data_IF_801229977953
#
_entry.id   IF_801229977953
#
_cell.length_a   1.000
_cell.length_b   1.000
_cell.length_c   1.000
_cell.angle_alpha   90.00
_cell.angle_beta   90.00
_cell.angle_gamma   90.00
#
_symmetry.space_group_name_H-M   'P 1'
#
loop_
_entity.id
_entity.type
_entity.pdbx_description
1 polymer ?
#
# COMPACT_ATOMS: atom_id res chain seq x y z
N UNK A 1 0.97 -60.45 -7.30
CA UNK A 1 -0.21 -60.59 -8.65
C UNK A 1 -1.26 -61.26 -7.86
N UNK A 2 -2.69 -60.69 -7.72
CA UNK A 2 -3.78 -61.01 -7.38
C UNK A 2 -4.56 -60.43 -5.86
N UNK A 3 -4.78 -59.14 -5.70
CA UNK A 3 -6.11 -58.48 -5.35
C UNK A 3 -7.63 -59.61 -5.33
N UNK A 4 -8.19 -59.35 -4.07
CA UNK A 4 -8.90 -58.48 -3.72
C UNK A 4 -9.97 -59.41 -2.36
N UNK A 5 -10.41 -58.65 -1.32
CA UNK A 5 -11.54 -58.72 -0.81
C UNK A 5 -12.03 -57.96 0.06
N UNK A 6 -12.86 -57.20 0.79
CA UNK A 6 -13.65 -56.76 1.83
C UNK A 6 -14.90 -56.67 1.50
N UNK A 7 -15.51 -56.61 1.85
CA UNK A 7 -16.01 -56.37 3.29
C UNK A 7 -16.93 -56.74 4.21
N UNK A 8 -16.86 -56.43 5.86
CA UNK A 8 -18.05 -55.92 6.49
C UNK A 8 -18.36 -56.76 7.59
N UNK A 9 -18.06 -56.21 8.82
CA UNK A 9 -19.10 -56.10 10.21
C UNK A 9 -19.40 -54.84 11.15
N UNK A 10 -19.64 -54.21 11.74
CA UNK A 10 -19.74 -53.61 12.92
C UNK A 10 -21.51 -53.35 13.38
N UNK A 11 -21.45 -53.72 14.62
CA UNK A 11 -22.38 -54.11 15.56
C UNK A 11 -21.82 -53.30 16.87
N UNK A 12 -22.96 -52.56 17.97
CA UNK A 12 -22.91 -52.48 19.01
C UNK A 12 -24.20 -51.82 19.01
N UNK A 13 -25.14 -51.49 19.42
CA UNK A 13 -26.24 -51.13 20.50
C UNK A 13 -25.72 -50.35 21.75
N UNK A 14 -26.49 -49.57 22.49
CA UNK A 14 -26.96 -49.62 24.03
C UNK A 14 -28.06 -48.63 24.30
N UNK A 15 -28.77 -49.31 25.19
CA UNK A 15 -30.60 -48.66 25.18
C UNK A 15 -30.05 -47.97 26.75
N UNK A 16 -30.75 -46.81 26.88
CA UNK A 16 -32.15 -47.08 27.78
C UNK A 16 -31.63 -46.34 29.15
N UNK A 17 -32.03 -45.54 29.96
CA UNK A 17 -32.40 -45.33 31.07
C UNK A 17 -33.47 -43.64 30.80
N UNK A 18 -34.97 -43.92 30.75
CA UNK A 18 -36.19 -42.31 30.70
C UNK A 18 -36.43 -42.65 32.24
N UNK A 19 -36.59 -41.59 33.11
CA UNK A 19 -37.34 -41.16 34.34
C UNK A 19 -37.91 -40.26 33.87
N UNK A 20 -39.29 -39.73 33.65
CA UNK A 20 -40.06 -38.77 33.21
C UNK A 20 -40.40 -37.51 34.26
N UNK A 21 -39.88 -36.64 34.56
CA UNK A 21 -40.47 -34.92 35.70
C UNK A 21 -40.77 -34.44 34.90
N UNK A 22 -42.02 -34.19 34.52
CA UNK A 22 -42.78 -32.77 34.44
C UNK A 22 -42.77 -32.16 35.28
N UNK A 23 -41.92 -30.98 34.98
CA UNK A 23 -41.66 -29.71 36.15
C UNK A 23 -41.87 -28.64 34.65
N UNK A 24 -42.99 -28.14 34.83
CA UNK A 24 -43.29 -27.21 33.49
C UNK A 24 -42.12 -25.74 33.82
N UNK A 25 -40.99 -25.70 33.27
CA UNK A 25 -40.04 -24.63 32.64
C UNK A 25 -40.22 -24.01 31.48
N UNK A 26 -40.61 -22.73 31.73
CA UNK A 26 -40.89 -22.67 30.09
C UNK A 26 -39.43 -21.82 29.61
N UNK A 27 -38.80 -22.79 28.76
CA UNK A 27 -37.57 -22.20 28.43
C UNK A 27 -37.69 -20.93 27.41
N UNK A 28 -37.01 -20.00 28.22
CA UNK A 28 -37.31 -18.57 27.22
C UNK A 28 -36.10 -19.19 26.78
N UNK A 29 -35.87 -18.93 25.75
CA UNK A 29 -34.61 -19.48 24.76
C UNK A 29 -34.34 -18.07 24.83
N UNK A 30 -33.15 -17.78 25.30
CA UNK A 30 -32.13 -16.67 25.35
C UNK A 30 -31.25 -17.04 24.24
N UNK A 31 -31.32 -16.81 22.63
CA UNK A 31 -30.27 -16.86 22.13
C UNK A 31 -29.10 -16.39 22.63
N UNK A 32 -28.11 -16.96 23.15
CA UNK A 32 -26.84 -16.31 23.52
C UNK A 32 -26.26 -16.54 22.08
N UNK A 33 -26.08 -15.58 21.44
CA UNK A 33 -24.86 -15.09 20.17
C UNK A 33 -23.55 -15.32 20.79
N UNK A 34 -23.04 -16.56 20.30
CA UNK A 34 -21.82 -17.05 20.93
C UNK A 34 -21.02 -15.36 20.20
N UNK A 35 -20.68 -15.00 21.31
CA UNK A 35 -19.74 -13.48 21.23
C UNK A 35 -18.25 -13.64 20.62
N UNK A 36 -18.15 -13.63 19.16
CA UNK A 36 -17.15 -14.10 18.33
C UNK A 36 -15.65 -13.28 19.22
N UNK A 37 -14.77 -14.07 19.58
CA UNK A 37 -13.91 -13.74 20.50
C UNK A 37 -12.94 -12.83 19.52
N UNK A 38 -11.67 -11.82 19.94
CA UNK A 38 -10.82 -11.01 19.54
C UNK A 38 -9.91 -12.14 18.07
N UNK A 39 -9.67 -12.67 18.97
CA UNK A 39 -8.32 -14.20 18.34
C UNK A 39 -9.21 -14.73 17.08
N UNK A 40 -10.80 -15.15 17.40
CA UNK A 40 -11.21 -15.75 16.36
C UNK A 40 -11.64 -14.42 14.81
N UNK A 41 -11.61 -13.72 15.37
CA UNK A 41 -11.70 -12.03 14.41
C UNK A 41 -10.10 -11.86 13.86
N UNK A 42 -9.28 -12.04 14.06
CA UNK A 42 -7.88 -11.80 14.06
C UNK A 42 -7.35 -13.43 12.97
N UNK A 43 -7.92 -14.43 13.33
CA UNK A 43 -8.05 -15.80 12.57
C UNK A 43 -8.65 -16.02 11.30
N UNK A 44 -10.04 -14.95 11.04
CA UNK A 44 -10.97 -14.64 10.05
C UNK A 44 -10.16 -13.35 9.30
N UNK A 45 -9.52 -12.32 9.81
CA UNK A 45 -8.71 -11.63 9.22
C UNK A 45 -9.57 -10.47 8.89
N UNK A 46 -10.65 -10.18 9.75
CA UNK A 46 -11.25 -9.41 10.54
C UNK A 46 -10.73 -8.48 11.25
N UNK A 47 -10.10 -7.62 10.68
CA UNK A 47 -8.88 -6.68 11.47
C UNK A 47 -9.55 -5.81 11.88
N UNK A 48 -10.56 -5.13 11.15
CA UNK A 48 -11.30 -3.42 11.49
C UNK A 48 -12.19 -4.05 12.64
N UNK A 49 -12.76 -4.91 12.47
CA UNK A 49 -13.89 -5.52 14.12
C UNK A 49 -13.03 -5.87 14.92
N UNK A 50 -12.20 -6.32 14.82
CA UNK A 50 -10.84 -6.64 16.42
C UNK A 50 -10.55 -5.38 16.72
N UNK A 51 -10.07 -4.28 15.76
CA UNK A 51 -9.81 -2.85 16.11
C UNK A 51 -11.20 -2.45 17.43
N UNK A 52 -12.25 -2.15 16.29
CA UNK A 52 -13.62 -1.78 16.82
C UNK A 52 -13.83 -2.59 18.66
N UNK A 53 -13.48 -3.50 18.43
CA UNK A 53 -13.73 -4.40 19.75
C UNK A 53 -12.67 -3.91 20.74
N UNK A 54 -11.64 -3.75 20.15
CA UNK A 54 -10.59 -3.73 21.38
C UNK A 54 -10.21 -2.01 21.88
N UNK A 55 -11.14 -0.87 20.84
CA UNK A 55 -10.94 0.05 21.07
C UNK A 55 -11.51 0.69 22.59
N UNK A 56 -12.78 0.19 22.76
CA UNK A 56 -13.80 0.13 23.92
C UNK A 56 -13.53 -0.43 25.18
N UNK A 57 -12.15 -0.93 25.37
CA UNK A 57 -11.36 -1.77 26.71
C UNK A 57 -10.55 -0.62 27.63
N UNK A 58 -10.47 -0.73 28.36
CA UNK A 58 -9.13 -0.32 29.17
C UNK A 58 -7.66 -0.73 28.97
N UNK A 59 -7.24 -0.18 28.53
CA UNK A 59 -6.04 0.49 27.67
C UNK A 59 -4.82 -0.49 28.64
N UNK A 60 -4.91 -1.98 29.06
CA UNK A 60 -3.36 -2.52 29.21
C UNK A 60 -2.62 -2.97 28.29
N UNK A 61 -1.47 -2.82 29.00
CA UNK A 61 -0.16 -2.52 28.28
C UNK A 61 -0.28 -4.10 26.79
N UNK A 62 -1.13 -5.17 27.05
CA UNK A 62 -1.20 -5.95 26.26
C UNK A 62 -2.44 -5.74 24.96
N UNK A 63 -3.06 -5.31 25.40
CA UNK A 63 -4.49 -4.61 24.57
C UNK A 63 -3.64 -3.63 23.48
N UNK A 64 -2.55 -2.95 24.04
CA UNK A 64 -1.71 -1.48 23.64
C UNK A 64 -1.25 -1.99 22.52
N UNK A 65 -0.51 -3.29 22.71
CA UNK A 65 0.32 -3.97 21.88
C UNK A 65 -0.37 -4.62 20.82
N UNK A 66 -1.50 -5.74 21.46
CA UNK A 66 -2.41 -5.54 19.79
C UNK A 66 -2.89 -4.94 19.34
N UNK A 67 -3.48 -3.61 19.48
CA UNK A 67 -3.67 -2.91 18.89
C UNK A 67 -2.47 -2.05 17.95
N UNK A 68 -1.43 -2.03 17.94
CA UNK A 68 -0.45 -1.66 17.59
C UNK A 68 -0.37 -2.73 16.24
N UNK A 69 -0.04 -3.40 16.43
CA UNK A 69 -0.29 -5.01 15.66
C UNK A 69 -1.37 -4.88 14.53
N UNK A 70 -2.32 -5.06 14.91
CA UNK A 70 -3.48 -4.68 14.18
C UNK A 70 -3.50 -3.58 13.02
N UNK A 71 -3.40 -2.50 13.98
CA UNK A 71 -3.31 -0.94 12.85
C UNK A 71 -2.15 -1.39 12.12
N UNK A 72 -1.17 -2.22 12.44
CA UNK A 72 0.34 -2.28 11.35
C UNK A 72 -0.31 -3.65 10.17
N UNK A 73 -0.89 -4.73 10.41
CA UNK A 73 -1.74 -5.58 9.59
C UNK A 73 -2.60 -4.72 8.61
N UNK A 74 -3.59 -3.60 9.29
CA UNK A 74 -4.16 -2.82 8.15
C UNK A 74 -3.77 -1.71 7.42
N UNK A 75 -2.14 -1.44 7.91
CA UNK A 75 -1.32 -0.59 6.64
C UNK A 75 -1.74 0.84 7.26
N UNK A 76 -2.58 1.12 8.59
CA UNK A 76 -2.02 2.08 9.56
C UNK A 76 -1.15 2.51 10.33
N UNK A 77 -0.05 2.55 9.35
CA UNK A 77 1.41 3.36 10.63
C UNK A 77 1.33 3.77 11.62
N UNK A 78 0.41 5.05 10.93
CA UNK A 78 0.52 5.98 11.80
C UNK A 78 -0.36 6.07 13.36
N UNK A 79 -1.08 5.28 12.87
CA UNK A 79 -1.55 4.56 14.73
C UNK A 79 -0.40 3.52 15.11
N UNK A 80 -0.34 2.20 14.04
CA UNK A 80 0.58 1.54 14.92
C UNK A 80 1.82 1.56 15.15
N UNK A 81 2.82 2.65 14.83
CA UNK A 81 4.00 3.10 15.25
C UNK A 81 4.11 3.66 16.98
N UNK A 82 3.15 4.64 17.30
CA UNK A 82 3.43 4.80 18.70
C UNK A 82 2.67 3.74 19.82
N UNK A 83 1.72 3.23 19.04
CA UNK A 83 1.57 1.68 20.30
C UNK A 83 2.52 0.77 20.39
N UNK A 84 3.16 0.78 19.46
CA UNK A 84 4.38 -0.49 18.74
C UNK A 84 5.75 -0.05 20.03
N UNK A 85 6.31 1.51 19.75
CA UNK A 85 6.98 2.27 20.35
C UNK A 85 6.97 2.37 22.10
N UNK A 86 5.36 2.53 22.52
CA UNK A 86 5.20 2.53 23.84
C UNK A 86 5.15 1.10 25.11
N UNK A 87 5.03 -0.25 23.98
CA UNK A 87 4.72 -1.46 24.11
C UNK A 87 5.94 -2.12 24.06
N UNK A 88 6.52 -2.13 22.70
CA UNK A 88 7.69 -3.43 22.43
C UNK A 88 9.10 -3.26 23.05
N UNK A 89 9.14 -2.52 23.87
CA UNK A 89 10.04 -2.31 25.01
C UNK A 89 10.06 -3.84 26.26
N UNK A 90 8.84 -4.03 26.43
CA UNK A 90 8.12 -4.61 27.72
C UNK A 90 7.76 -5.67 26.79
N UNK A 91 7.52 -6.25 25.86
CA UNK A 91 7.46 -7.35 24.87
C UNK A 91 8.79 -7.97 24.61
N UNK A 92 9.55 -7.96 24.80
CA UNK A 92 10.88 -8.84 24.84
C UNK A 92 11.37 -8.76 23.02
N UNK A 93 11.75 -9.74 22.33
CA UNK A 93 12.25 -9.88 20.98
C UNK A 93 10.63 -10.08 20.73
N UNK A 94 9.77 -10.45 20.52
CA UNK A 94 8.33 -10.24 19.53
C UNK A 94 8.18 -8.80 19.47
N UNK A 95 8.18 -7.58 20.63
CA UNK A 95 8.02 -6.25 20.70
C UNK A 95 9.10 -6.02 19.48
N UNK A 96 10.99 -5.89 19.87
CA UNK A 96 11.76 -6.02 18.85
C UNK A 96 11.17 -5.97 17.22
N UNK A 97 10.88 -6.93 17.36
CA UNK A 97 10.57 -7.40 16.03
C UNK A 97 9.49 -7.03 15.37
N UNK A 98 8.51 -6.76 15.91
CA UNK A 98 7.15 -6.07 15.22
C UNK A 98 7.33 -4.56 15.26
N UNK A 99 8.07 -3.86 15.87
CA UNK A 99 8.72 -2.78 15.85
C UNK A 99 9.48 -2.15 14.73
N UNK A 100 10.28 -3.63 14.39
CA UNK A 100 11.21 -3.40 12.99
C UNK A 100 10.47 -3.47 12.07
N UNK A 101 9.61 -3.91 12.43
CA UNK A 101 8.54 -3.95 10.66
C UNK A 101 7.83 -3.08 10.38
N UNK A 102 7.70 -2.30 11.35
CA UNK A 102 6.62 -0.99 11.59
C UNK A 102 7.39 0.04 10.87
N UNK A 103 8.93 -0.19 11.22
CA UNK A 103 9.98 0.46 10.81
C UNK A 103 9.82 0.78 9.07
N UNK A 104 10.54 -0.72 8.71
CA UNK A 104 10.60 -1.19 7.77
C UNK A 104 9.57 -0.77 6.72
N UNK A 105 8.23 -0.68 6.86
CA UNK A 105 6.99 -0.22 6.35
C UNK A 105 7.20 0.84 5.89
N UNK A 106 7.59 1.46 7.56
CA UNK A 106 7.48 3.26 7.01
C UNK A 106 9.10 3.85 6.11
N UNK A 107 9.32 3.22 5.87
CA UNK A 107 10.76 3.29 4.78
C UNK A 107 12.18 4.12 5.96
N UNK A 108 11.65 4.02 7.43
CA UNK A 108 12.61 3.97 8.58
C UNK A 108 13.15 3.31 8.51
N UNK A 109 14.36 2.68 7.66
CA UNK A 109 15.48 2.08 7.87
C UNK A 109 16.33 1.66 9.00
N UNK A 110 16.97 2.86 9.26
CA UNK A 110 18.24 2.89 10.30
C UNK A 110 17.91 2.56 11.56
N UNK A 111 16.01 2.77 12.18
CA UNK A 111 15.22 2.61 13.31
C UNK A 111 14.89 1.25 13.10
N UNK A 112 14.31 0.87 12.40
CA UNK A 112 14.21 -0.76 11.69
C UNK A 112 15.36 -1.96 12.18
N UNK A 113 16.92 -1.04 11.39
CA UNK A 113 18.20 -1.77 11.63
C UNK A 113 18.58 -1.94 13.39
N UNK A 114 18.41 -0.91 13.84
CA UNK A 114 18.12 -1.08 15.50
C UNK A 114 16.91 -1.61 16.49
N UNK A 115 16.42 -1.71 15.61
CA UNK A 115 14.91 -2.63 16.69
C UNK A 115 15.41 -4.31 16.10
N UNK A 116 16.05 -4.85 14.72
CA UNK A 116 16.76 -5.82 15.19
C UNK A 116 17.56 -6.45 15.73
N UNK A 117 18.77 -5.02 15.65
CA UNK A 117 19.71 -5.41 16.51
C UNK A 117 19.54 -5.96 17.96
N UNK A 118 18.31 -5.17 18.59
CA UNK A 118 17.90 -5.28 20.01
C UNK A 118 17.16 -7.07 19.47
N UNK A 119 16.32 -7.36 18.71
CA UNK A 119 15.88 -8.59 18.54
C UNK A 119 16.79 -9.67 18.68
N UNK A 120 17.54 -9.26 18.05
CA UNK A 120 18.93 -10.46 18.16
C UNK A 120 19.89 -10.81 19.26
N UNK A 121 19.51 -9.35 20.00
CA UNK A 121 20.42 -9.49 21.69
C UNK A 121 19.48 -9.97 22.67
N UNK A 122 18.41 -10.03 22.66
CA UNK A 122 17.44 -10.29 23.45
C UNK A 122 17.05 -12.10 23.19
N UNK A 123 17.56 -12.89 21.98
CA UNK A 123 17.31 -13.98 21.90
C UNK A 123 18.37 -14.94 22.64
N UNK A 124 17.43 -15.91 23.80
CA UNK A 124 17.93 -16.36 24.70
C UNK A 124 18.79 -17.77 24.35
N UNK A 125 18.99 -18.17 23.02
CA UNK A 125 19.53 -18.73 22.50
C UNK A 125 19.92 -18.74 20.93
N UNK A 126 21.18 -18.53 20.46
CA UNK A 126 21.66 -18.16 19.31
C UNK A 126 21.02 -19.30 18.30
N UNK A 127 20.83 -20.61 18.73
CA UNK A 127 20.22 -21.36 17.49
C UNK A 127 18.53 -21.31 17.79
N UNK A 128 17.80 -20.42 18.40
CA UNK A 128 16.51 -20.06 18.19
C UNK A 128 16.10 -19.75 16.95
N UNK A 129 14.84 -20.18 16.20
CA UNK A 129 14.42 -19.76 14.46
C UNK A 129 14.42 -18.86 14.91
N UNK A 130 14.88 -17.76 13.56
CA UNK A 130 15.04 -16.26 14.13
C UNK A 130 14.40 -15.92 12.09
N UNK A 131 13.92 -16.98 11.53
CA UNK A 131 14.04 -17.00 9.78
C UNK A 131 13.37 -15.46 9.01
N UNK A 132 12.38 -15.12 9.90
CA UNK A 132 11.86 -13.90 9.60
C UNK A 132 12.52 -12.78 9.77
N UNK A 133 13.11 -12.68 10.59
CA UNK A 133 14.39 -11.79 11.78
C UNK A 133 15.34 -11.73 10.36
N UNK A 134 16.26 -12.68 10.27
CA UNK A 134 17.20 -12.78 9.06
C UNK A 134 16.58 -12.52 7.96
N UNK A 135 15.15 -12.87 7.55
CA UNK A 135 14.58 -12.32 6.24
C UNK A 135 14.32 -10.47 6.32
N UNK A 136 13.70 -10.20 6.63
CA UNK A 136 13.82 -8.92 7.13
C UNK A 136 15.35 -7.92 7.02
N UNK A 137 16.26 -8.47 8.11
CA UNK A 137 17.47 -7.81 7.70
C UNK A 137 18.10 -8.06 6.41
N UNK A 138 18.10 -8.66 5.13
CA UNK A 138 18.35 -8.85 4.21
C UNK A 138 17.43 -8.37 3.82
N UNK A 139 16.14 -7.96 3.59
CA UNK A 139 15.37 -6.80 2.55
C UNK A 139 15.83 -5.54 2.90
N UNK A 140 16.42 -5.32 4.62
CA UNK A 140 16.58 -3.72 5.20
C UNK A 140 18.04 -3.83 4.27
N UNK A 141 18.74 -5.14 3.96
CA UNK A 141 19.71 -4.67 3.17
C UNK A 141 20.00 -3.87 1.65
N UNK A 142 19.24 -4.55 1.33
CA UNK A 142 18.86 -4.03 -0.04
C UNK A 142 17.93 -2.77 -0.26
N UNK A 143 17.34 -2.97 0.59
CA UNK A 143 16.14 -1.14 0.71
C UNK A 143 16.83 -0.46 1.27
N UNK A 144 17.82 -0.23 1.94
CA UNK A 144 18.91 0.82 2.27
C UNK A 144 20.19 1.53 0.84
N UNK A 145 20.40 -0.11 -0.20
CA UNK A 145 21.25 0.17 -1.34
C UNK A 145 19.89 0.97 -2.21
N UNK A 146 18.91 0.28 -1.88
CA UNK A 146 17.49 0.99 -2.93
C UNK A 146 17.65 2.45 -2.83
N UNK A 147 17.37 2.51 -1.12
CA UNK A 147 16.84 4.02 -1.30
C UNK A 147 18.10 4.89 -1.29
N UNK A 148 19.11 4.35 -1.51
CA UNK A 148 20.65 5.27 -1.61
C UNK A 148 20.69 5.93 -3.17
N UNK A 149 19.87 5.08 -3.88
CA UNK A 149 19.69 5.11 -5.56
C UNK A 149 18.13 5.45 -6.32
N UNK A 150 17.47 5.94 -5.01
CA UNK A 150 16.38 6.55 -5.58
C UNK A 150 15.90 7.03 -6.58
N UNK A 151 15.38 6.72 -7.99
CA UNK A 151 15.17 7.29 -8.83
C UNK A 151 14.14 8.55 -8.58
N UNK A 152 14.30 10.08 -9.10
CA UNK A 152 13.55 10.94 -8.89
C UNK A 152 12.61 10.89 -9.93
N UNK A 153 11.47 10.31 -9.74
CA UNK A 153 10.03 10.25 -9.89
C UNK A 153 9.21 11.12 -9.63
N UNK A 154 8.61 11.84 -10.49
CA UNK A 154 7.08 13.13 -10.26
C UNK A 154 6.16 12.15 -10.41
N UNK A 155 5.29 11.60 -9.37
CA UNK A 155 3.99 11.62 -9.53
C UNK A 155 3.07 12.60 -9.75
N UNK A 156 2.10 12.40 -10.46
CA UNK A 156 0.91 13.48 -11.37
C UNK A 156 -0.04 13.32 -10.41
N UNK A 157 -0.48 11.89 -10.14
CA UNK A 157 -2.17 11.05 -10.00
C UNK A 157 -1.92 9.93 -9.41
N UNK A 158 -3.36 10.05 -8.32
CA UNK A 158 -3.12 8.52 -7.51
C UNK A 158 -4.88 8.43 -7.03
N UNK A 159 -4.70 7.22 -7.57
CA UNK A 159 -6.19 6.51 -7.25
C UNK A 159 -6.51 5.23 -6.75
N UNK A 160 -7.16 5.49 -5.56
CA UNK A 160 -6.91 3.99 -4.81
C UNK A 160 -8.22 3.33 -5.58
N UNK A 161 -7.82 1.97 -5.83
CA UNK A 161 -9.15 1.03 -6.50
C UNK A 161 -9.05 -0.71 -6.00
N UNK A 162 -10.20 -1.09 -5.31
CA UNK A 162 -10.03 -2.77 -5.08
C UNK A 162 -9.18 -3.33 -5.41
N UNK A 163 -8.63 -4.35 -5.05
CA UNK A 163 -7.29 -5.19 -5.37
C UNK A 163 -7.89 -5.82 -6.92
N UNK A 164 -9.16 -6.29 -6.17
CA UNK A 164 -9.60 -7.19 -7.22
C UNK A 164 -9.55 -6.39 -8.73
N UNK A 165 -10.18 -5.21 -8.98
CA UNK A 165 -10.59 -4.27 -10.14
C UNK A 165 -9.59 -3.91 -10.48
N UNK A 166 -8.73 -3.76 -10.16
CA UNK A 166 -7.19 -2.47 -10.86
C UNK A 166 -7.03 -2.86 -11.96
N UNK A 167 -6.96 -3.67 -12.70
CA UNK A 167 -6.31 -4.04 -14.37
C UNK A 167 -7.74 -2.77 -15.34
N UNK A 168 -9.06 -3.21 -14.74
CA UNK A 168 -10.31 -2.66 -15.51
C UNK A 168 -10.22 -0.87 -15.44
N UNK A 169 -9.01 -0.40 -14.41
CA UNK A 169 -8.71 0.99 -14.03
C UNK A 169 -7.62 1.62 -15.03
N UNK A 170 -6.81 0.24 -15.37
CA UNK A 170 -5.43 0.69 -16.60
C UNK A 170 -6.23 1.25 -17.82
N UNK A 171 -5.68 2.04 -18.39
CA UNK A 171 -5.99 2.57 -19.76
C UNK A 171 -4.69 2.32 -20.37
N UNK A 172 -4.55 1.90 -21.48
CA UNK A 172 -3.29 2.06 -22.52
C UNK A 172 -4.01 3.06 -23.79
N UNK A 173 -2.58 3.64 -24.05
CA UNK A 173 -3.02 4.27 -25.59
C UNK A 173 -3.26 3.12 -26.64
N UNK A 174 -3.74 3.25 -27.78
CA UNK A 174 -4.05 1.82 -28.83
C UNK A 174 -2.24 1.45 -29.04
N UNK A 175 -1.54 2.26 -29.35
CA UNK A 175 -0.10 2.21 -29.61
C UNK A 175 0.73 0.96 -28.57
N UNK A 176 0.43 1.10 -27.11
CA UNK A 176 1.43 0.57 -26.51
C UNK A 176 0.57 -0.75 -25.82
N UNK A 177 -0.65 -0.89 -26.31
CA UNK A 177 -1.66 -2.52 -26.27
C UNK A 177 -2.27 -2.14 -25.37
N UNK A 178 -3.35 -3.12 -24.72
CA UNK A 178 -4.00 -3.72 -23.80
C UNK A 178 -3.46 -4.85 -23.15
N UNK A 179 -4.45 -4.46 -21.73
CA UNK A 179 -4.69 -5.02 -20.56
C UNK A 179 -5.53 -5.48 -20.20
N UNK A 180 -6.34 -7.09 -20.43
CA UNK A 180 -7.50 -7.54 -19.71
C UNK A 180 -6.67 -8.63 -18.59
N UNK A 181 -8.16 -8.83 -17.89
CA UNK A 181 -8.33 -10.12 -17.20
C UNK A 181 -8.86 -11.20 -17.74
N UNK A 182 -7.63 -12.01 -18.22
CA UNK A 182 -8.13 -13.37 -18.75
C UNK A 182 -9.04 -14.63 -17.71
N UNK A 183 -10.65 -14.88 -17.61
CA UNK A 183 -10.55 -16.17 -16.42
C UNK A 183 -10.40 -16.89 -17.28
N UNK A 184 -10.36 -18.24 -16.46
CA UNK A 184 -10.90 -19.65 -17.11
C UNK A 184 -12.24 -19.92 -16.50
N UNK A 185 -12.93 -20.75 -16.84
CA UNK A 185 -14.31 -20.57 -17.16
C UNK A 185 -14.93 -21.18 -15.22
N UNK A 186 -14.34 -21.84 -14.82
CA UNK A 186 -14.17 -22.39 -13.87
C UNK A 186 -13.49 -21.90 -12.43
N UNK A 187 -12.55 -21.13 -12.39
CA UNK A 187 -11.84 -20.84 -11.32
C UNK A 187 -11.61 -19.46 -11.89
N UNK A 188 -12.09 -18.26 -11.07
CA UNK A 188 -11.29 -16.86 -10.89
C UNK A 188 -9.82 -16.60 -10.57
N UNK A 189 -9.38 -16.66 -11.80
CA UNK A 189 -7.95 -17.17 -11.57
C UNK A 189 -7.39 -15.65 -12.29
N UNK A 190 -6.71 -14.63 -11.06
CA UNK A 190 -5.96 -13.31 -12.16
C UNK A 190 -5.06 -13.52 -13.40
N UNK A 191 -5.25 -14.14 -14.18
CA UNK A 191 -4.50 -13.92 -15.20
C UNK A 191 -4.41 -12.97 -15.92
N UNK A 192 -3.89 -11.65 -15.66
CA UNK A 192 -3.51 -10.85 -16.65
C UNK A 192 -2.94 -11.03 -18.43
N UNK A 193 -3.67 -10.22 -19.44
CA UNK A 193 -3.75 -10.99 -20.49
C UNK A 193 -3.11 -9.63 -21.29
N UNK A 194 -1.79 -8.84 -21.22
CA UNK A 194 -1.54 -7.94 -22.62
C UNK A 194 -0.91 -8.51 -24.07
N UNK A 195 -1.95 -7.73 -24.29
CA UNK A 195 -1.33 -7.88 -25.62
C UNK A 195 -0.84 -6.44 -26.85
N UNK A 196 0.21 -6.67 -27.32
CA UNK A 196 0.87 -5.50 -27.73
C UNK A 196 0.09 -4.54 -28.86
N UNK A 197 0.60 -2.96 -29.35
CA UNK A 197 0.01 -2.69 -30.06
C UNK A 197 -0.28 -2.49 -31.77
N UNK A 198 -0.17 -3.54 -31.91
CA UNK A 198 0.51 -4.28 -32.82
C UNK A 198 -0.56 -5.22 -33.11
N UNK A 199 -1.16 -5.97 -31.97
CA UNK A 199 -2.23 -7.47 -31.46
C UNK A 199 -1.36 -8.37 -32.45
N UNK A 200 0.14 -8.93 -32.14
CA UNK A 200 0.79 -9.65 -33.18
C UNK A 200 1.56 -10.71 -31.92
N UNK A 201 1.33 -10.00 -30.63
CA UNK A 201 2.26 -10.49 -29.76
C UNK A 201 1.48 -10.69 -28.49
N UNK A 202 1.36 -11.49 -27.94
CA UNK A 202 0.41 -11.34 -26.24
C UNK A 202 1.69 -12.07 -25.17
N UNK A 203 1.51 -11.74 -23.81
CA UNK A 203 1.85 -11.77 -22.64
C UNK A 203 1.01 -12.33 -21.64
N UNK A 204 0.85 -13.71 -20.80
CA UNK A 204 0.12 -13.24 -19.86
C UNK A 204 0.85 -14.53 -18.88
N UNK A 205 0.18 -14.11 -17.70
CA UNK A 205 0.63 -15.59 -16.77
C UNK A 205 -0.76 -16.65 -16.49
N UNK A 206 -0.39 -17.66 -16.38
CA UNK A 206 -1.04 -18.91 -16.57
C UNK A 206 -0.73 -19.76 -14.85
N UNK A 207 -1.32 -20.85 -14.73
CA UNK A 207 -1.23 -22.08 -14.00
C UNK A 207 -1.09 -23.00 -14.68
N UNK A 208 0.03 -23.31 -14.73
CA UNK A 208 0.44 -25.19 -15.37
C UNK A 208 -0.46 -26.12 -15.44
N UNK A 209 -1.29 -25.91 -14.15
CA UNK A 209 -2.17 -27.48 -13.57
C UNK A 209 -1.73 -28.80 -13.35
N UNK A 210 0.12 -28.74 -14.01
CA UNK A 210 0.90 -29.81 -13.27
C UNK A 210 1.91 -29.13 -12.27
N UNK A 211 2.16 -30.10 -11.09
CA UNK A 211 3.38 -29.35 -10.52
C UNK A 211 3.02 -28.87 -9.33
N UNK A 212 4.18 -29.05 -8.12
CA UNK A 212 3.33 -28.59 -6.61
C UNK A 212 4.03 -27.66 -6.35
N UNK A 213 4.92 -26.38 -7.03
CA UNK A 213 5.57 -25.28 -6.87
C UNK A 213 5.22 -24.43 -7.84
N UNK A 214 4.95 -23.15 -7.52
CA UNK A 214 4.48 -21.93 -8.54
C UNK A 214 2.94 -21.99 -8.72
N UNK A 215 2.25 -21.20 -9.18
CA UNK A 215 0.72 -21.17 -8.87
C UNK A 215 0.29 -20.17 -10.11
N UNK A 216 1.49 -19.12 -10.87
CA UNK A 216 1.28 -18.66 -11.94
C UNK A 216 2.55 -17.89 -12.45
N UNK A 217 2.85 -19.22 -13.93
CA UNK A 217 3.85 -18.85 -14.50
C UNK A 217 3.77 -17.86 -16.00
N UNK A 218 4.54 -16.85 -16.48
CA UNK A 218 4.51 -15.99 -17.61
C UNK A 218 4.55 -17.23 -19.42
N UNK A 219 3.80 -16.33 -19.80
CA UNK A 219 3.80 -17.59 -21.61
C UNK A 219 3.42 -16.28 -22.41
N UNK A 220 4.07 -16.78 -23.25
CA UNK A 220 3.88 -15.98 -24.97
C UNK A 220 3.07 -16.39 -25.84
N UNK A 221 2.22 -15.93 -26.76
CA UNK A 221 1.60 -16.22 -27.74
C UNK A 221 1.51 -15.66 -28.86
N UNK A 222 1.45 -15.76 -29.96
CA UNK A 222 1.93 -14.80 -31.54
C UNK A 222 0.67 -14.97 -32.09
N UNK A 223 0.47 -14.00 -32.35
CA UNK A 223 -0.64 -13.95 -33.76
C UNK A 223 0.07 -13.76 -35.26
N UNK A 224 -0.81 -15.34 -35.49
CA UNK A 224 -0.04 -15.97 -37.31
C UNK A 224 -0.99 -16.34 -38.01
N UNK A 225 -1.29 -16.14 -39.25
CA UNK A 225 -2.71 -16.07 -39.98
C UNK A 225 -3.96 -16.16 -39.75
N UNK A 226 -3.91 -14.99 -38.78
CA UNK A 226 -5.18 -14.77 -38.26
C UNK A 226 -5.64 -15.67 -36.89
N UNK A 227 -4.74 -16.46 -36.34
CA UNK A 227 -4.71 -16.95 -35.29
C UNK A 227 -3.97 -16.97 -34.22
N UNK A 228 -3.96 -17.08 -32.81
CA UNK A 228 -3.15 -17.07 -31.65
C UNK A 228 -2.41 -18.60 -32.14
N UNK A 229 -0.62 -18.78 -31.94
CA UNK A 229 -0.36 -19.80 -31.92
C UNK A 229 -0.42 -20.56 -30.10
N UNK A 230 -0.24 -21.69 -30.18
CA UNK A 230 -0.35 -22.24 -28.75
C UNK A 230 0.55 -21.48 -27.85
N UNK A 231 0.38 -21.12 -26.52
CA UNK A 231 0.96 -20.84 -25.82
C UNK A 231 2.26 -21.44 -25.53
N UNK A 232 3.17 -20.57 -25.28
CA UNK A 232 4.87 -20.65 -25.06
C UNK A 232 5.62 -20.31 -23.31
N UNK A 233 5.32 -21.17 -22.59
CA UNK A 233 5.95 -20.66 -21.55
C UNK A 233 7.31 -19.99 -21.88
N UNK A 234 7.75 -18.92 -20.86
CA UNK A 234 9.01 -18.41 -20.58
C UNK A 234 10.12 -18.57 -19.71
N UNK A 235 10.69 -19.48 -20.52
CA UNK A 235 11.09 -20.22 -18.42
C UNK A 235 12.51 -19.55 -18.28
N UNK A 236 13.34 -19.08 -18.86
CA UNK A 236 13.68 -17.40 -18.02
C UNK A 236 13.27 -16.60 -17.23
N UNK A 237 12.30 -16.63 -16.92
CA UNK A 237 11.51 -15.73 -16.48
C UNK A 237 11.01 -16.10 -14.93
N UNK A 238 10.37 -17.60 -15.59
CA UNK A 238 9.77 -18.49 -14.60
C UNK A 238 10.46 -18.80 -13.62
N UNK A 239 9.94 -18.75 -12.12
CA UNK A 239 10.53 -19.56 -11.07
C UNK A 239 9.73 -20.40 -10.13
N UNK A 240 10.23 -20.78 -8.91
CA UNK A 240 9.38 -21.46 -7.81
C UNK A 240 8.49 -20.54 -7.12
N UNK A 241 8.42 -19.24 -7.36
CA UNK A 241 7.43 -18.21 -6.94
C UNK A 241 6.56 -17.74 -7.73
N UNK A 242 5.20 -16.96 -7.52
CA UNK A 242 4.36 -16.55 -8.43
C UNK A 242 4.78 -15.68 -9.54
N UNK A 243 5.01 -15.65 -10.75
CA UNK A 243 5.22 -14.67 -11.41
C UNK A 243 3.97 -14.08 -12.02
N UNK A 244 3.70 -12.70 -12.31
CA UNK A 244 2.21 -11.89 -12.99
C UNK A 244 2.53 -10.57 -13.67
N UNK A 245 1.62 -10.18 -14.33
CA UNK A 245 0.92 -8.70 -14.97
C UNK A 245 2.45 -8.48 -16.07
N UNK A 246 2.61 -9.33 -16.81
CA UNK A 246 3.64 -8.79 -17.38
C UNK A 246 3.39 -8.01 -18.77
N UNK A 247 4.58 -6.95 -19.10
CA UNK A 247 3.86 -5.79 -19.69
C UNK A 247 5.27 -5.73 -20.62
N UNK A 248 4.68 -5.39 -21.65
CA UNK A 248 5.61 -4.88 -22.81
C UNK A 248 6.17 -3.95 -23.55
N UNK A 249 6.98 -3.19 -23.52
CA UNK A 249 6.98 -1.76 -23.62
C UNK A 249 6.96 -1.98 -25.42
N UNK A 250 6.54 -0.56 -25.87
CA UNK A 250 6.32 -0.26 -27.33
C UNK A 250 7.81 -0.48 -28.29
N UNK A 251 8.80 -0.63 -27.75
CA UNK A 251 10.25 -0.51 -27.83
C UNK A 251 9.78 -2.18 -28.34
N UNK A 252 9.19 -2.96 -27.90
CA UNK A 252 8.82 -4.78 -28.28
C UNK A 252 10.34 -5.54 -27.38
N UNK A 253 11.11 -4.96 -26.83
CA UNK A 253 12.73 -5.32 -26.30
C UNK A 253 12.38 -5.51 -24.82
N UNK A 254 11.85 -4.53 -24.00
CA UNK A 254 12.03 -4.56 -22.55
C UNK A 254 10.33 -5.03 -22.14
N UNK A 255 10.71 -6.02 -21.76
CA UNK A 255 9.70 -6.91 -20.65
C UNK A 255 9.70 -6.50 -19.04
N UNK A 256 8.68 -6.40 -18.36
CA UNK A 256 8.45 -5.54 -16.97
C UNK A 256 7.50 -7.00 -16.36
N UNK A 257 7.67 -7.36 -15.60
CA UNK A 257 6.84 -7.86 -14.74
C UNK A 257 6.80 -8.24 -13.39
N UNK A 258 5.90 -8.65 -12.35
CA UNK A 258 5.83 -8.75 -10.92
C UNK A 258 6.09 -10.30 -10.87
N UNK A 259 6.97 -10.86 -9.52
CA UNK A 259 7.29 -11.83 -8.96
C UNK A 259 7.04 -11.83 -7.44
N UNK A 260 6.68 -12.89 -7.41
CA UNK A 260 6.50 -13.04 -5.52
C UNK A 260 7.88 -12.81 -4.68
N UNK A 261 8.82 -12.57 -4.24
CA UNK A 261 10.35 -12.55 -4.18
C UNK A 261 10.26 -12.63 -2.25
N UNK A 262 11.15 -13.72 -2.01
CA UNK A 262 11.28 -13.93 -0.92
C UNK A 262 12.96 -12.99 -0.63
N UNK A 263 13.84 -12.48 -1.82
CA UNK A 263 14.72 -11.60 -2.00
C UNK A 263 14.70 -10.15 -2.40
N UNK A 264 13.30 -9.65 -2.63
CA UNK A 264 13.08 -8.83 -2.89
C UNK A 264 12.74 -7.97 -1.77
N UNK A 265 12.18 -6.57 -1.76
CA UNK A 265 11.82 -5.56 -1.23
C UNK A 265 10.60 -5.86 -0.11
N UNK A 266 9.65 -6.56 -1.21
CA UNK A 266 8.39 -6.62 -0.48
C UNK A 266 7.67 -8.24 -0.28
N UNK A 267 6.50 -8.35 -1.25
CA UNK A 267 5.74 -9.93 -1.42
C UNK A 267 6.43 -9.73 -2.92
N UNK A 268 5.13 -9.13 -3.70
CA UNK A 268 5.54 -8.79 -5.32
C UNK A 268 6.47 -7.70 -5.51
N UNK A 269 7.22 -7.80 -5.95
CA UNK A 269 8.57 -6.90 -6.78
C UNK A 269 8.23 -6.99 -8.28
N UNK A 270 8.46 -5.65 -8.75
CA UNK A 270 8.71 -5.27 -9.65
C UNK A 270 10.36 -6.28 -10.84
N UNK A 271 10.27 -6.60 -11.87
CA UNK A 271 11.83 -7.00 -12.40
C UNK A 271 11.39 -6.53 -13.98
N UNK A 272 12.71 -6.16 -14.29
CA UNK A 272 12.72 -6.16 -16.21
C UNK A 272 14.16 -6.70 -16.68
N UNK A 273 12.97 -7.36 -17.89
CA UNK A 273 14.68 -7.95 -18.61
C UNK A 273 14.15 -7.27 -19.82
N UNK A 274 15.59 -7.72 -21.17
CA UNK A 274 14.94 -7.51 -22.60
C UNK A 274 15.14 -8.80 -23.17
N UNK A 275 14.57 -8.88 -24.56
CA UNK A 275 14.51 -9.82 -25.58
C UNK A 275 15.31 -9.70 -26.38
N UNK A 276 15.91 -11.15 -26.29
CA UNK A 276 16.71 -10.67 -27.77
C UNK A 276 16.25 -11.05 -28.92
N UNK A 277 16.46 -10.26 -29.93
CA UNK A 277 15.73 -10.38 -31.42
C UNK A 277 16.48 -11.40 -31.72
N UNK A 278 17.49 -12.13 -31.75
CA UNK A 278 17.90 -13.36 -33.10
C UNK A 278 17.79 -14.13 -32.15
N UNK A 279 16.67 -14.94 -31.24
CA UNK A 279 16.60 -16.07 -30.91
C UNK A 279 15.58 -15.96 -30.20
N UNK A 280 14.83 -14.51 -30.09
CA UNK A 280 13.40 -14.39 -29.08
C UNK A 280 13.66 -14.79 -27.78
N UNK A 281 14.88 -15.00 -27.07
CA UNK A 281 15.19 -15.38 -25.54
C UNK A 281 14.98 -14.32 -24.74
N UNK A 282 15.12 -14.16 -23.06
CA UNK A 282 14.76 -13.39 -23.13
C UNK A 282 16.45 -13.15 -22.14
N UNK A 283 16.84 -11.87 -21.73
CA UNK A 283 18.07 -12.06 -20.61
C UNK A 283 17.77 -12.23 -19.31
N UNK A 284 18.54 -12.89 -17.90
CA UNK A 284 17.95 -12.88 -17.09
C UNK A 284 17.55 -11.39 -16.17
N UNK A 285 16.06 -11.45 -15.81
CA UNK A 285 15.46 -10.42 -15.08
C UNK A 285 16.66 -9.72 -14.15
N UNK A 286 16.17 -8.69 -13.98
CA UNK A 286 16.63 -7.85 -13.30
C UNK A 286 15.55 -6.76 -12.20
N UNK A 287 16.08 -7.28 -10.70
CA UNK A 287 15.33 -6.25 -9.25
C UNK A 287 14.97 -5.02 -9.66
N UNK A 288 14.00 -4.31 -9.93
CA UNK A 288 14.25 -2.77 -10.31
C UNK A 288 14.12 -1.84 -8.82
N UNK A 289 14.48 -0.82 -8.82
CA UNK A 289 14.84 0.12 -8.25
C UNK A 289 13.86 0.61 -7.25
N UNK A 290 14.48 1.91 -6.02
CA UNK A 290 12.96 2.66 -5.45
C UNK A 290 13.11 3.50 -6.91
N UNK A 291 11.70 4.57 -6.92
CA UNK A 291 10.79 4.23 -6.12
C UNK A 291 9.74 2.85 -6.95
N UNK A 292 10.16 2.28 -7.66
CA UNK A 292 9.30 1.35 -8.61
C UNK A 292 8.94 0.07 -7.70
N UNK A 293 9.92 -0.04 -6.88
CA UNK A 293 9.51 -1.52 -5.85
C UNK A 293 9.46 -0.95 -4.89
N UNK A 294 8.72 -1.30 -3.70
CA UNK A 294 9.17 -0.56 -1.68
C UNK A 294 8.67 -2.00 -1.28
N UNK A 295 8.96 -1.38 0.44
CA UNK A 295 8.80 -2.70 1.36
C UNK A 295 7.31 -3.40 1.37
N UNK A 296 5.90 -2.95 0.16
CA UNK A 296 4.70 -3.57 0.30
C UNK A 296 4.77 -4.13 -1.52
N UNK A 297 3.65 -4.82 -1.78
CA UNK A 297 3.37 -5.32 -2.98
C UNK A 297 3.25 -4.24 -4.33
N UNK A 298 4.12 -4.53 -5.07
CA UNK A 298 4.39 -3.64 -6.37
C UNK A 298 3.78 -4.53 -7.67
N UNK A 299 2.82 -4.53 -8.33
CA UNK A 299 2.17 -5.01 -9.32
C UNK A 299 2.09 -5.02 -10.57
N UNK A 300 2.25 -3.74 -10.88
CA UNK A 300 2.16 -3.26 -12.30
C UNK A 300 2.89 -2.30 -12.41
N UNK A 301 3.58 -2.38 -13.71
CA UNK A 301 4.24 -0.97 -14.15
C UNK A 301 4.41 -1.11 -15.84
N UNK A 302 3.65 -0.09 -16.23
CA UNK A 302 3.48 -0.06 -17.84
C UNK A 302 3.81 1.87 -17.75
N UNK A 303 4.08 2.03 -19.16
CA UNK A 303 4.31 3.39 -20.03
C UNK A 303 3.39 3.16 -20.90
N UNK A 304 2.98 3.92 -20.91
CA UNK A 304 2.07 5.21 -22.19
C UNK A 304 3.37 6.14 -22.69
N UNK A 305 4.14 5.61 -23.79
CA UNK A 305 5.28 6.61 -24.51
C UNK A 305 4.70 7.72 -25.15
N UNK A 306 3.51 7.58 -26.09
CA UNK A 306 3.19 8.43 -26.12
C UNK A 306 3.02 9.93 -25.81
N UNK A 307 2.00 9.68 -24.11
CA UNK A 307 1.57 10.88 -23.88
C UNK A 307 3.25 11.19 -22.46
N UNK A 308 4.05 10.21 -22.36
CA UNK A 308 5.45 10.21 -21.80
C UNK A 308 5.08 10.41 -20.21
N UNK A 309 3.27 9.19 -20.10
CA UNK A 309 3.16 9.19 -18.63
C UNK A 309 3.68 7.42 -18.27
N UNK A 310 4.34 7.21 -16.89
CA UNK A 310 4.24 5.42 -16.64
C UNK A 310 2.96 5.62 -15.47
N UNK A 311 2.69 4.41 -15.40
CA UNK A 311 1.70 3.81 -14.22
C UNK A 311 1.92 2.78 -13.27
N UNK A 312 1.81 3.33 -12.21
CA UNK A 312 2.38 1.84 -11.25
C UNK A 312 1.46 1.55 -10.51
N UNK A 313 1.18 0.03 -10.19
CA UNK A 313 0.14 -0.34 -9.16
C UNK A 313 1.07 -0.99 -7.76
N UNK A 314 0.26 -0.41 -6.59
CA UNK A 314 1.52 -0.62 -5.50
C UNK A 314 0.27 -0.93 -4.65
N UNK A 315 -0.24 -1.99 -3.77
CA UNK A 315 -0.72 -1.66 -2.40
C UNK A 315 0.00 -0.87 -1.10
N UNK A 316 0.90 -0.13 -1.57
CA UNK A 316 1.90 0.67 -0.62
C UNK A 316 0.81 1.71 0.24
N UNK A 317 0.81 1.41 1.47
CA UNK A 317 -0.08 2.64 1.74
C UNK A 317 -1.29 2.60 2.72
N UNK A 318 -2.12 1.19 1.41
CA UNK A 318 -3.39 1.02 1.46
C UNK A 318 -4.06 -0.18 2.39
N UNK A 319 -5.06 -0.15 1.96
CA UNK A 319 -5.86 -1.19 2.79
C UNK A 319 -5.55 -2.89 2.60
N UNK A 320 -5.47 -3.16 3.17
CA UNK A 320 -5.26 -4.86 2.29
C UNK A 320 -6.07 -5.42 1.15
N UNK A 321 -7.19 -4.94 0.94
CA UNK A 321 -8.30 -5.17 -0.02
C UNK A 321 -7.90 -4.44 -1.46
N UNK A 322 -7.34 -3.06 -1.05
CA UNK A 322 -6.95 -1.89 -2.00
C UNK A 322 -5.81 -1.87 -2.68
N UNK A 323 -5.35 -1.38 -3.70
CA UNK A 323 -4.32 -0.60 -4.14
C UNK A 323 -4.33 0.64 -5.26
N UNK A 324 -3.46 1.51 -4.42
CA UNK A 324 -3.54 2.99 -5.18
C UNK A 324 -2.86 2.15 -6.49
N UNK A 325 -3.20 3.26 -7.49
CA UNK A 325 -2.75 3.37 -9.20
C UNK A 325 -1.56 4.79 -9.22
N UNK A 326 -0.93 4.70 -9.41
CA UNK A 326 0.11 5.95 -9.24
C UNK A 326 0.17 6.19 -11.04
N UNK A 327 -0.32 7.60 -11.28
CA UNK A 327 0.42 7.90 -12.75
C UNK A 327 1.65 9.06 -12.56
N UNK A 328 2.87 8.86 -13.15
CA UNK A 328 3.79 9.79 -12.80
C UNK A 328 4.63 10.10 -14.16
N UNK A 329 5.44 11.07 -14.49
CA UNK A 329 6.52 11.18 -15.04
C UNK A 329 7.66 10.55 -15.17
N UNK A 330 8.01 9.78 -16.50
CA UNK A 330 9.38 8.79 -16.82
C UNK A 330 10.35 9.85 -16.62
N UNK A 331 11.30 9.27 -15.36
CA UNK A 331 12.87 9.98 -15.57
C UNK A 331 13.64 9.18 -16.70
N UNK A 332 13.91 10.18 -17.68
CA UNK A 332 14.30 9.00 -18.94
C UNK A 332 15.84 8.86 -18.76
N UNK A 333 16.50 9.71 -17.99
CA UNK A 333 17.87 9.95 -17.90
C UNK A 333 18.57 8.54 -16.53
N UNK A 334 16.94 8.52 -15.81
CA UNK A 334 17.48 7.57 -14.78
C UNK A 334 18.18 7.88 -13.81
N UNK A 335 17.94 8.76 -13.45
CA UNK A 335 18.97 10.10 -12.57
C UNK A 335 18.22 9.44 -11.38
N UNK A 336 19.43 9.55 -10.17
CA UNK A 336 18.88 9.50 -8.68
C UNK A 336 18.80 10.65 -8.29
N UNK A 337 18.32 10.72 -7.06
CA UNK A 337 18.28 11.86 -6.57
C UNK A 337 19.46 12.25 -5.63
N UNK A 338 20.19 13.38 -5.80
CA UNK A 338 21.44 13.93 -5.59
C UNK A 338 21.33 15.03 -4.27
N UNK A 339 21.23 13.85 -3.61
CA UNK A 339 21.27 14.31 -1.70
C UNK A 339 21.58 13.21 -1.04
N UNK A 340 22.68 13.63 0.06
CA UNK A 340 22.63 12.20 1.01
C UNK A 340 21.61 12.13 2.16
N UNK A 341 20.60 13.13 1.93
CA UNK A 341 19.60 13.64 3.22
C UNK A 341 18.36 12.52 2.92
N UNK A 342 18.65 11.55 3.88
CA UNK A 342 17.99 10.01 3.92
C UNK A 342 16.35 10.38 4.15
N UNK A 343 15.77 11.36 5.20
CA UNK A 343 14.37 11.92 5.45
C UNK A 343 14.04 12.46 3.39
N UNK A 344 14.44 12.92 2.81
CA UNK A 344 14.27 13.88 1.21
C UNK A 344 14.08 12.16 0.66
N UNK A 345 15.30 11.38 0.77
CA UNK A 345 15.28 9.78 0.08
C UNK A 345 13.95 9.15 0.37
N UNK A 346 13.69 9.48 1.78
CA UNK A 346 12.60 8.08 1.56
C UNK A 346 11.45 8.77 1.08
N UNK A 347 11.25 10.25 1.32
CA UNK A 347 9.73 10.78 1.16
C UNK A 347 9.78 10.62 -0.54
N UNK A 348 10.82 10.61 -1.46
CA UNK A 348 10.88 10.43 -2.85
C UNK A 348 10.29 8.98 -3.13
N UNK A 349 11.05 7.90 -2.46
CA UNK A 349 10.97 6.41 -2.74
C UNK A 349 9.22 6.44 -1.78
N UNK A 350 8.98 6.48 -1.10
CA UNK A 350 7.84 6.36 -0.77
C UNK A 350 6.54 6.71 -1.13
N UNK A 351 6.90 7.82 -1.81
CA UNK A 351 5.23 8.59 -2.65
C UNK A 351 4.65 8.83 -1.38
N UNK A 352 4.13 8.90 0.12
CA UNK A 352 3.58 9.20 1.30
C UNK A 352 2.78 10.70 0.80
N UNK A 353 4.13 11.64 -0.44
CA UNK A 353 3.48 12.39 -0.44
C UNK A 353 3.39 12.79 -2.20
N UNK A 354 2.39 13.32 -2.81
CA UNK A 354 2.82 13.42 -4.69
C UNK A 354 3.05 14.49 -4.43
N UNK A 355 2.71 15.48 -3.72
CA UNK A 355 3.22 17.12 -3.51
C UNK A 355 4.76 17.28 -3.15
N UNK A 356 5.33 16.52 -2.44
CA UNK A 356 7.02 16.76 -2.35
C UNK A 356 7.66 15.91 -3.39
N UNK A 357 6.72 14.91 -4.30
CA UNK A 357 7.62 15.13 -5.81
C UNK A 357 7.80 15.67 -7.05
N UNK A 358 6.56 16.68 -6.62
CA UNK A 358 6.39 17.87 -7.46
C UNK A 358 7.26 18.55 -6.85
N UNK A 359 7.26 19.47 -6.16
CA UNK A 359 7.74 21.28 -5.66
C UNK A 359 8.98 20.81 -5.60
N UNK A 360 9.92 19.69 -4.79
CA UNK A 360 11.24 18.96 -5.59
C UNK A 360 11.86 19.12 -6.57
N UNK A 361 10.58 19.15 -7.22
CA UNK A 361 10.70 19.52 -8.77
C UNK A 361 11.97 21.02 -8.90
N UNK A 362 11.17 22.18 -8.14
CA UNK A 362 11.92 23.60 -8.43
C UNK A 362 12.95 23.87 -7.54
N UNK A 363 13.50 23.04 -6.30
CA UNK A 363 14.74 23.77 -5.35
C UNK A 363 16.24 23.82 -6.24
N UNK A 364 16.08 24.85 -6.85
CA UNK A 364 17.50 25.42 -7.59
C UNK A 364 18.09 25.36 -5.71
N UNK A 365 19.11 24.31 -5.84
CA UNK A 365 19.95 23.89 -4.60
C UNK A 365 21.21 24.34 -4.68
N UNK A 366 21.13 25.51 -3.93
CA UNK A 366 22.60 26.46 -3.53
C UNK A 366 23.26 26.17 -2.21
N UNK A 367 24.14 25.50 -2.25
CA UNK A 367 24.79 24.86 -0.78
C UNK A 367 25.24 26.32 -0.16
N UNK A 368 24.45 26.36 0.95
CA UNK A 368 25.32 26.88 2.29
C UNK A 368 24.84 26.06 3.41
N UNK A 369 25.80 25.18 4.03
CA UNK A 369 26.53 24.75 5.18
C UNK A 369 25.63 24.94 5.95
N UNK A 370 24.70 23.46 6.60
CA UNK A 370 23.51 23.88 7.56
C UNK A 370 24.53 23.74 8.68
N UNK A 371 24.11 24.71 9.89
CA UNK A 371 23.88 24.63 11.59
C UNK A 371 22.83 23.72 11.17
N UNK A 372 22.96 22.75 12.24
CA UNK A 372 21.39 21.87 12.71
C UNK A 372 20.57 23.12 13.32
N UNK A 373 19.08 22.29 12.38
CA UNK A 373 17.83 23.08 13.06
C UNK A 373 16.88 21.86 13.87
N UNK A 374 16.37 22.43 14.44
CA UNK A 374 15.51 21.98 15.86
C UNK A 374 14.10 21.57 14.87
N UNK A 375 13.16 20.51 15.48
CA UNK A 375 11.69 20.06 14.96
C UNK A 375 11.15 20.97 15.12
N UNK A 376 10.34 20.63 13.62
CA UNK A 376 9.32 21.30 13.20
C UNK A 376 7.94 21.11 13.56
N UNK A 377 6.94 21.73 13.63
CA UNK A 377 5.36 21.25 14.15
C UNK A 377 4.58 21.37 12.87
N UNK A 378 4.86 22.07 12.35
CA UNK A 378 3.85 22.32 10.72
C UNK A 378 4.95 23.17 9.80
N UNK A 379 4.50 23.46 8.37
CA UNK A 379 4.91 23.87 7.40
C UNK A 379 3.94 24.84 6.71
N UNK A 380 4.31 26.11 7.03
CA UNK A 380 2.88 27.21 6.33
C UNK A 380 4.04 28.12 5.59
N UNK A 381 3.52 28.30 4.25
CA UNK A 381 4.44 28.93 3.48
C UNK A 381 3.65 30.65 3.31
N UNK A 382 4.15 31.21 3.41
CA UNK A 382 4.00 32.83 3.74
C UNK A 382 3.60 33.52 2.32
N UNK A 383 4.69 33.19 1.48
CA UNK A 383 5.23 33.69 0.14
C UNK A 383 6.28 34.18 0.27
N UNK A 384 6.78 34.69 -0.89
CA UNK A 384 8.52 35.66 -1.22
C UNK A 384 9.49 34.90 -0.77
N UNK A 385 9.32 33.11 -0.49
CA UNK A 385 10.29 32.35 0.17
C UNK A 385 10.23 32.50 1.72
N UNK A 386 9.34 33.27 2.24
CA UNK A 386 9.00 32.48 3.76
C UNK A 386 8.22 31.22 4.34
N UNK A 387 8.41 30.25 5.11
CA UNK A 387 8.15 29.07 5.57
C UNK A 387 8.26 29.68 6.92
N UNK A 388 6.81 29.24 7.71
CA UNK A 388 6.71 29.31 9.06
C UNK A 388 6.26 27.35 9.10
N UNK A 389 7.50 27.02 10.26
CA UNK A 389 7.35 25.96 10.67
C UNK A 389 7.51 25.50 12.42
N UNK A 390 7.42 27.06 12.94
CA UNK A 390 7.11 26.67 14.62
C UNK A 390 5.38 27.50 14.93
N UNK A 391 5.29 27.48 15.90
CA UNK A 391 4.30 28.26 16.31
C UNK A 391 4.81 29.95 16.62
N UNK A 392 5.61 29.40 17.04
CA UNK A 392 6.58 31.06 17.38
C UNK A 392 6.91 32.06 16.56
N UNK A 393 6.58 31.43 14.93
CA UNK A 393 6.99 32.10 13.42
C UNK A 393 6.18 33.00 13.19
N UNK A 394 5.15 32.91 13.93
CA UNK A 394 3.87 34.11 13.44
C UNK A 394 4.21 35.24 14.51
N UNK A 395 4.40 36.27 13.83
CA UNK A 395 4.18 37.17 14.50
C UNK A 395 2.98 38.02 15.07
N UNK A 396 1.93 37.43 14.54
CA UNK A 396 1.02 38.34 14.74
C UNK A 396 -0.27 37.25 15.26
N UNK A 397 -0.47 37.69 16.74
CA UNK A 397 -1.35 37.12 17.51
C UNK A 397 -3.16 36.51 17.09
N UNK A 398 -3.04 37.25 15.82
CA UNK A 398 -4.25 37.64 14.98
C UNK A 398 -4.17 36.34 14.07
N UNK A 399 -2.83 35.82 13.42
CA UNK A 399 -2.53 35.12 12.13
C UNK A 399 -2.65 33.72 12.82
N UNK A 400 -1.58 33.95 14.21
CA UNK A 400 -1.16 32.52 14.95
C UNK A 400 -2.49 31.61 15.01
N UNK A 401 -4.03 32.77 15.44
CA UNK A 401 -5.18 32.26 15.71
C UNK A 401 -6.33 31.81 14.53
N UNK A 402 -5.96 32.75 13.56
CA UNK A 402 -6.44 32.01 12.23
C UNK A 402 -5.76 30.71 11.53
N UNK A 403 -4.68 30.68 11.81
CA UNK A 403 -4.11 29.67 11.60
C UNK A 403 -4.09 27.95 12.09
N UNK A 404 -4.81 28.15 13.52
CA UNK A 404 -5.50 27.21 14.37
C UNK A 404 -6.52 27.03 13.68
N UNK A 405 -7.54 27.68 12.99
CA UNK A 405 -8.90 27.99 12.45
C UNK A 405 -8.53 27.00 11.28
N UNK A 406 -7.55 27.38 10.40
CA UNK A 406 -7.56 26.60 9.03
C UNK A 406 -6.92 25.24 9.23
N UNK A 407 -6.07 24.91 10.54
CA UNK A 407 -5.95 23.81 10.47
C UNK A 407 -7.15 22.81 10.91
N UNK A 408 -7.89 23.70 12.21
CA UNK A 408 -9.07 22.44 12.16
C UNK A 408 -10.08 22.39 10.89
N UNK A 409 -10.30 23.50 10.14
CA UNK A 409 -10.98 23.46 9.34
C UNK A 409 -10.32 22.41 8.03
N UNK A 410 -9.05 22.12 7.90
CA UNK A 410 -8.32 21.31 7.04
C UNK A 410 -8.78 19.61 7.76
N UNK A 411 -8.42 19.29 8.94
CA UNK A 411 -9.02 18.48 9.85
C UNK A 411 -10.29 17.93 9.41
N UNK A 412 -11.14 19.04 9.17
CA UNK A 412 -12.90 18.96 8.71
C UNK A 412 -13.12 18.47 7.39
N UNK A 413 -12.48 19.38 6.85
CA UNK A 413 -12.26 19.09 5.10
C UNK A 413 -11.86 17.55 4.95
N UNK A 414 -10.93 17.04 5.43
CA UNK A 414 -10.25 15.53 5.37
C UNK A 414 -11.42 14.46 5.93
N UNK A 415 -12.20 14.80 7.08
CA UNK A 415 -13.04 14.10 7.58
C UNK A 415 -14.39 14.01 6.09
N UNK A 416 -14.83 15.17 6.24
CA UNK A 416 -15.95 14.96 5.13
C UNK A 416 -15.46 14.68 3.88
N UNK A 417 -14.69 14.76 3.31
CA UNK A 417 -14.08 14.00 1.84
C UNK A 417 -14.09 12.58 2.56
N UNK A 418 -13.59 12.28 3.22
CA UNK A 418 -13.84 10.33 3.12
C UNK A 418 -14.73 9.89 3.76
N UNK A 419 -15.79 10.21 4.77
CA UNK A 419 -17.26 10.49 4.56
C UNK A 419 -18.11 10.79 3.20
N UNK A 420 -17.54 11.08 2.18
CA UNK A 420 -18.52 11.46 0.71
C UNK A 420 -17.41 9.82 -0.06
N UNK A 421 -16.66 9.91 0.17
CA UNK A 421 -15.87 8.55 -0.27
C UNK A 421 -16.90 6.94 0.28
N UNK A 422 -16.83 7.11 1.57
CA UNK A 422 -17.53 6.29 1.91
C UNK A 422 -18.67 5.96 1.30
N UNK A 423 -19.88 6.91 1.22
CA UNK A 423 -21.18 7.24 1.04
C UNK A 423 -21.10 7.19 -0.55
N UNK A 424 -20.78 7.58 -1.30
CA UNK A 424 -20.76 6.99 -2.50
C UNK A 424 -19.80 5.60 -2.90
N UNK A 425 -19.43 5.04 -1.94
CA UNK A 425 -18.90 3.25 -1.86
C UNK A 425 -20.24 2.98 -1.43
N UNK A 426 -20.73 3.12 -0.92
CA UNK A 426 -21.94 2.68 -0.24
C UNK A 426 -23.46 2.61 -1.43
N UNK A 427 -23.62 3.52 -2.34
CA UNK A 427 -24.55 4.19 -3.01
C UNK A 427 -24.48 3.34 -4.46
N UNK A 428 -22.40 2.92 -4.68
CA UNK A 428 -22.83 1.98 -5.88
C UNK A 428 -23.38 0.62 -5.65
N UNK A 429 -23.19 0.19 -4.21
CA UNK A 429 -23.88 -1.07 -3.50
C UNK A 429 -25.11 -1.23 -3.04
N UNK A 430 -26.05 -0.03 -3.17
CA UNK A 430 -27.52 0.00 -2.29
C UNK A 430 -28.77 0.13 -2.90
N UNK A 431 -29.56 -0.86 -2.82
CA UNK A 431 -30.70 -0.93 -3.72
C UNK A 431 -31.61 0.54 -3.95
N UNK A 432 -32.32 0.25 -4.96
CA UNK A 432 -32.47 1.25 -5.44
C UNK A 432 -33.90 2.31 -4.50
N UNK A 433 -34.43 2.01 -3.89
CA UNK A 433 -35.49 2.26 -2.27
C UNK A 433 -34.30 3.15 -1.59
N UNK A 434 -32.97 2.76 -1.83
CA UNK A 434 -31.94 3.44 -0.61
C UNK A 434 -31.45 4.84 -1.30
N UNK A 435 -31.42 4.27 -2.42
CA UNK A 435 -30.17 5.50 -3.25
C UNK A 435 -30.83 7.00 -3.42
N UNK A 436 -32.07 7.38 -3.72
CA UNK A 436 -32.23 8.55 -3.53
C UNK A 436 -32.24 9.39 -2.07
N UNK A 437 -32.71 8.29 -1.19
CA UNK A 437 -31.71 9.44 0.38
C UNK A 437 -30.06 9.84 0.26
N UNK A 438 -29.99 8.13 -0.19
CA UNK A 438 -28.59 8.45 -0.60
C UNK A 438 -27.77 9.84 -1.07
N UNK A 439 -28.48 9.83 -2.37
CA UNK A 439 -27.52 10.89 -3.51
C UNK A 439 -27.81 12.62 -2.13
N UNK A 440 -29.01 12.50 -2.07
CA UNK A 440 -29.30 14.09 -1.09
C UNK A 440 -28.05 13.99 -0.09
N UNK A 441 -27.82 12.80 0.68
CA UNK A 441 -26.81 13.44 1.60
C UNK A 441 -25.42 13.90 0.95
N UNK A 442 -25.23 12.86 -0.28
CA UNK A 442 -23.59 12.78 -0.67
C UNK A 442 -23.84 14.36 -1.13
N UNK A 443 -24.75 14.80 -2.25
CA UNK A 443 -24.94 16.08 -2.59
C UNK A 443 -25.12 17.33 -1.48
N UNK A 444 -25.13 17.04 -0.61
CA UNK A 444 -25.20 18.04 0.86
C UNK A 444 -23.78 18.05 1.02
N UNK A 445 -22.97 16.56 1.54
CA UNK A 445 -22.08 16.87 1.89
C UNK A 445 -20.70 17.25 0.85
N UNK A 446 -21.01 17.49 -0.58
CA UNK A 446 -20.16 17.92 -1.68
C UNK A 446 -20.34 19.43 -1.49
N UNK A 447 -21.39 19.82 -1.27
CA UNK A 447 -21.81 21.32 -1.13
C UNK A 447 -21.00 21.68 0.46
N UNK A 448 -20.96 21.02 1.38
CA UNK A 448 -20.02 21.53 2.14
C UNK A 448 -18.95 21.45 2.03
N UNK A 449 -18.37 20.59 1.29
CA UNK A 449 -16.91 20.60 1.22
C UNK A 449 -16.57 21.53 0.69
N UNK A 450 -17.20 22.11 -0.76
CA UNK A 450 -16.95 22.77 -1.39
C UNK A 450 -17.26 24.09 -0.70
N UNK A 451 -17.99 24.51 0.27
CA UNK A 451 -18.12 25.72 1.42
C UNK A 451 -16.45 25.77 2.32
N UNK A 452 -16.23 24.48 2.35
CA UNK A 452 -15.03 24.51 3.38
C UNK A 452 -13.83 25.02 2.67
N UNK A 453 -13.94 24.35 1.30
CA UNK A 453 -12.52 24.76 0.45
C UNK A 453 -12.83 26.71 0.16
N UNK A 454 -13.87 27.19 -0.24
CA UNK A 454 -13.73 28.70 -0.26
C UNK A 454 -13.23 28.67 0.93
N UNK A 455 -13.69 28.49 2.57
CA UNK A 455 -13.33 29.73 3.84
C UNK A 455 -11.94 28.66 3.93
N UNK A 456 -10.94 28.03 3.61
CA UNK A 456 -9.57 27.63 3.55
C UNK A 456 -9.19 29.00 2.69
N UNK A 457 -9.42 28.94 1.61
CA UNK A 457 -8.45 30.06 0.71
C UNK A 457 -8.67 30.98 1.07
N UNK A 458 -9.90 31.73 1.60
CA UNK A 458 -10.10 32.81 2.55
C UNK A 458 -9.37 33.19 3.60
N UNK A 459 -9.34 32.10 4.75
CA UNK A 459 -8.25 31.91 6.02
C UNK A 459 -6.72 32.50 5.28
N UNK A 460 -6.48 31.30 4.35
CA UNK A 460 -5.03 31.16 3.98
C UNK A 460 -4.90 32.93 4.00
N UNK A 461 -5.60 33.46 2.63
CA UNK A 461 -5.39 34.61 2.08
C UNK A 461 -5.38 35.73 3.48
N UNK A 462 -6.61 35.47 4.31
CA UNK A 462 -6.75 36.59 5.41
C UNK A 462 -4.97 36.28 6.65
N UNK A 463 -4.64 35.36 6.90
CA UNK A 463 -3.45 35.02 7.54
C UNK A 463 -2.13 35.53 6.90
N UNK A 464 -1.64 35.20 5.57
CA UNK A 464 -1.08 35.83 4.84
C UNK A 464 -0.93 37.46 4.78
N UNK A 465 -1.94 37.94 4.43
CA UNK A 465 -2.16 39.40 4.32
C UNK A 465 -2.00 40.37 5.88
N UNK A 466 -2.69 39.54 6.91
CA UNK A 466 -2.61 39.88 8.26
C UNK A 466 -1.07 40.22 8.83
N UNK A 467 0.08 38.81 8.21
CA UNK A 467 1.37 38.93 8.62
C UNK A 467 2.09 39.31 8.06
N UNK A 468 1.62 39.98 6.89
CA UNK A 468 2.76 41.16 6.15
C UNK A 468 2.06 42.80 6.15
N UNK A 469 1.11 42.83 6.42
CA UNK A 469 0.75 44.15 7.12
C UNK A 469 1.38 44.41 8.67
N UNK A 470 1.50 43.19 9.14
CA UNK A 470 2.03 43.62 10.17
C UNK A 470 3.60 43.82 10.55
N UNK A 471 4.76 42.64 9.52
CA UNK A 471 6.22 43.79 8.83
C UNK A 471 6.21 44.62 8.12
N UNK A 472 5.28 45.71 7.92
CA UNK A 472 4.99 47.00 7.19
C UNK A 472 5.29 47.76 8.38
N UNK A 473 4.29 47.72 9.36
CA UNK A 473 3.78 48.68 10.43
C UNK A 473 5.40 48.58 11.44
N UNK A 474 6.31 47.32 11.39
CA UNK A 474 7.10 47.51 12.20
C UNK A 474 8.45 48.62 11.58
N UNK A 475 8.65 48.40 10.10
CA UNK A 475 9.18 49.33 9.23
C UNK A 475 9.05 50.89 9.58
N UNK A 476 7.77 51.51 9.56
CA UNK A 476 7.56 52.64 10.05
C UNK A 476 8.02 52.83 11.10
N UNK A 477 8.12 52.33 12.34
CA UNK A 477 8.09 52.50 13.65
C UNK A 477 9.89 52.58 14.23
N UNK A 478 10.67 52.59 12.93
CA UNK A 478 12.37 52.59 13.34
C UNK A 478 12.38 54.26 12.09
#
# INVERSE_FOLDING_TARGET
MYLRANPALFIILFVGNFLLFSGSFRIQAQEQKTETTVNEMIEQHRYQEAIQKLSGKPADKNTKYLLGSLHLKMGNLSEAIPFLEETAPRMGEKGALELAKAYYLSYQFDKSEEQLKKYFKLLRRKSQPAEEAKALGKRLQLATKFLDNTERITVVDSTVVPKKYFINNISFHKGDGSLAIQNKEDKPIFTSRFVNGHNSYALFAANDGDSITSNQNIYRQSFIGNVWSEPQAIDALNTAENENFPILKQDGLTLIFARESTEGLGGYDLYMTRRNLNDESFLSPTLMGMPYNSPYNDYLLAYDEVKNRGTLVSDRFCHPDSVCIYTFIPNESNTPIATDNRDIKRLWASWLSIAATQEAGEMKYNETKEKKKDKEDFSFVLGQGKTYTQWSDFKSSKAKNLFKQLQELNEHKDLISSNLDFLRTEYNNAPAAKKETMRSNILQREIQLDKIRVQYDLLLKEIRNTELSNDNNEKNNE
#
